data_IF_079517888236
#
_entry.id   IF_079517888236
#
_cell.length_a   1.000
_cell.length_b   1.000
_cell.length_c   1.000
_cell.angle_alpha   90.00
_cell.angle_beta   90.00
_cell.angle_gamma   90.00
#
_symmetry.space_group_name_H-M   'P 1'
#
loop_
_entity.id
_entity.type
_entity.pdbx_description
1 polymer ?
#
# COMPACT_ATOMS: atom_id res chain seq x y z
N UNK A 1 -21.14 -4.03 -20.77
CA UNK A 1 -19.95 -3.18 -19.64
C UNK A 1 -19.76 -1.52 -20.34
N UNK A 2 -20.26 -0.55 -19.81
CA UNK A 2 -20.19 0.60 -20.74
C UNK A 2 -18.58 1.35 -20.32
N UNK A 3 -18.07 1.46 -21.92
CA UNK A 3 -16.99 2.68 -21.59
C UNK A 3 -17.46 3.61 -21.63
N UNK A 4 -16.54 4.48 -21.22
CA UNK A 4 -16.48 5.54 -20.70
C UNK A 4 -15.22 6.81 -21.76
N UNK A 5 -15.28 7.28 -22.42
CA UNK A 5 -13.89 7.89 -23.42
C UNK A 5 -13.45 9.00 -22.11
N UNK A 6 -12.05 9.21 -22.03
CA UNK A 6 -11.80 10.33 -20.88
C UNK A 6 -11.56 11.62 -21.77
N UNK A 7 -12.18 12.49 -20.69
CA UNK A 7 -11.72 14.06 -21.24
C UNK A 7 -10.22 14.98 -20.72
N UNK A 8 -9.77 15.05 -21.65
CA UNK A 8 -7.95 16.01 -21.24
C UNK A 8 -7.97 15.87 -19.76
N UNK A 9 -6.38 15.52 -19.40
CA UNK A 9 -6.68 15.57 -18.07
C UNK A 9 -6.23 17.39 -17.51
N UNK A 10 -7.25 17.65 -16.55
CA UNK A 10 -7.25 18.38 -15.76
C UNK A 10 -5.76 18.92 -14.64
N UNK A 11 -5.29 20.41 -15.30
CA UNK A 11 -3.72 20.43 -14.20
C UNK A 11 -4.55 19.90 -12.86
N UNK A 12 -3.38 19.64 -12.33
CA UNK A 12 -3.23 19.37 -11.08
C UNK A 12 -3.92 17.53 -10.36
N UNK A 13 -4.22 16.86 -11.64
CA UNK A 13 -4.82 15.51 -11.44
C UNK A 13 -3.85 14.70 -11.33
N UNK A 14 -3.62 13.72 -10.75
CA UNK A 14 -3.68 12.55 -11.36
C UNK A 14 -4.75 11.47 -12.97
N UNK A 15 -4.27 11.49 -13.48
CA UNK A 15 -4.95 10.77 -14.12
C UNK A 15 -5.78 9.26 -13.68
N UNK A 16 -5.03 8.24 -13.01
CA UNK A 16 -6.35 7.81 -12.13
C UNK A 16 -7.55 8.09 -11.15
N UNK A 17 -6.97 9.27 -10.69
CA UNK A 17 -7.97 10.22 -10.17
C UNK A 17 -9.35 11.05 -10.94
N UNK A 18 -8.19 11.32 -12.11
CA UNK A 18 -9.65 11.93 -13.09
C UNK A 18 -10.37 10.98 -14.30
N UNK A 19 -10.09 9.76 -14.33
CA UNK A 19 -10.61 9.18 -14.66
C UNK A 19 -11.40 8.65 -14.00
N UNK A 20 -11.43 8.30 -12.54
CA UNK A 20 -12.47 7.97 -11.48
C UNK A 20 -13.66 8.86 -11.48
N UNK A 21 -13.15 10.26 -11.03
CA UNK A 21 -13.80 11.44 -11.32
C UNK A 21 -14.71 11.92 -12.78
N UNK A 22 -14.26 11.47 -13.58
CA UNK A 22 -15.33 11.32 -15.12
C UNK A 22 -16.20 10.05 -14.81
N UNK A 23 -15.76 8.83 -14.14
CA UNK A 23 -16.64 8.03 -14.24
C UNK A 23 -17.61 7.93 -12.98
N UNK A 24 -17.59 8.25 -11.74
CA UNK A 24 -18.34 8.58 -10.51
C UNK A 24 -19.87 9.19 -11.26
N UNK A 25 -19.98 10.41 -12.42
CA UNK A 25 -20.47 10.99 -12.69
C UNK A 25 -21.51 9.69 -13.80
N UNK A 26 -21.36 8.74 -13.68
CA UNK A 26 -22.43 7.72 -14.52
C UNK A 26 -22.84 6.93 -13.58
N UNK A 27 -22.51 6.81 -12.26
CA UNK A 27 -22.89 5.95 -11.32
C UNK A 27 -24.48 6.50 -10.80
N UNK A 28 -25.15 5.22 -10.65
CA UNK A 28 -26.61 5.68 -10.03
C UNK A 28 -26.65 4.70 -8.79
N UNK A 29 -26.32 3.65 -9.04
CA UNK A 29 -26.60 2.31 -7.85
C UNK A 29 -26.18 2.77 -6.63
N UNK A 30 -26.48 2.07 -5.60
CA UNK A 30 -26.30 2.54 -4.18
C UNK A 30 -24.46 2.05 -3.59
N UNK A 31 -24.01 1.27 -4.33
CA UNK A 31 -23.04 0.74 -4.28
C UNK A 31 -21.91 1.10 -5.23
N UNK A 32 -20.63 1.76 -5.60
CA UNK A 32 -19.67 1.80 -6.29
C UNK A 32 -18.65 0.24 -5.70
N UNK A 33 -18.13 0.06 -6.97
CA UNK A 33 -17.29 -0.78 -6.99
C UNK A 33 -15.75 -0.50 -7.68
N UNK A 34 -14.74 -0.43 -7.16
CA UNK A 34 -13.38 0.52 -7.22
C UNK A 34 -12.52 -0.68 -8.02
N UNK A 35 -11.79 -0.97 -9.18
CA UNK A 35 -11.27 -1.95 -9.49
C UNK A 35 -10.33 -1.91 -10.61
N UNK A 36 -8.82 -1.75 -9.89
CA UNK A 36 -7.74 -1.42 -11.16
C UNK A 36 -7.51 -2.43 -11.74
N UNK A 37 -7.59 -2.06 -13.50
CA UNK A 37 -7.61 -2.49 -14.48
C UNK A 37 -6.92 -4.40 -15.32
N UNK A 38 -5.76 -4.40 -13.63
CA UNK A 38 -4.78 -5.74 -13.49
C UNK A 38 -5.55 -6.50 -12.46
N UNK A 39 -6.38 -6.43 -11.96
CA UNK A 39 -7.00 -7.28 -10.80
C UNK A 39 -8.25 -7.90 -11.43
N UNK A 40 -7.49 -9.44 -11.08
CA UNK A 40 -8.34 -10.49 -11.68
C UNK A 40 -9.32 -10.88 -10.02
N UNK A 41 -10.76 -11.01 -10.53
CA UNK A 41 -11.68 -10.90 -9.09
C UNK A 41 -12.39 -12.67 -9.49
N UNK A 42 -12.24 -13.68 -8.48
CA UNK A 42 -13.07 -14.85 -8.22
C UNK A 42 -14.30 -14.48 -9.01
N UNK A 43 -15.17 -15.54 -9.02
CA UNK A 43 -16.78 -15.72 -9.26
C UNK A 43 -16.99 -15.86 -7.58
N UNK A 44 -18.06 -15.16 -7.87
CA UNK A 44 -18.42 -15.11 -5.67
C UNK A 44 -18.55 -13.68 -5.07
N UNK A 45 -17.02 -13.20 -5.88
CA UNK A 45 -16.44 -12.09 -4.50
C UNK A 45 -17.37 -11.17 -4.55
N UNK A 46 -18.15 -10.61 -5.35
CA UNK A 46 -19.29 -9.60 -5.07
C UNK A 46 -19.97 -9.55 -4.21
N UNK A 47 -21.11 -10.55 -4.23
CA UNK A 47 -22.08 -11.29 -3.26
C UNK A 47 -20.95 -11.75 -1.98
N UNK A 48 -20.35 -11.82 -2.29
CA UNK A 48 -19.49 -12.13 -0.51
C UNK A 48 -19.08 -10.77 0.03
N UNK A 49 -18.39 -9.89 -0.69
CA UNK A 49 -18.32 -8.43 -0.39
C UNK A 49 -19.55 -7.76 0.20
N UNK A 50 -20.56 -7.87 -0.62
CA UNK A 50 -21.63 -7.37 -0.38
C UNK A 50 -22.61 -7.85 1.33
N UNK A 51 -22.19 -9.24 1.25
CA UNK A 51 -22.90 -9.92 2.16
C UNK A 51 -21.98 -9.45 3.55
N UNK A 52 -20.28 -9.12 3.41
CA UNK A 52 -19.65 -8.91 4.65
C UNK A 52 -19.81 -7.29 4.90
N UNK A 53 -20.54 -6.87 3.67
CA UNK A 53 -20.53 -4.98 4.25
C UNK A 53 -21.83 -5.30 5.21
N UNK A 54 -22.70 -5.82 4.70
CA UNK A 54 -24.57 -5.90 5.20
C UNK A 54 -24.25 -6.67 7.02
N UNK A 55 -23.67 -7.66 6.95
CA UNK A 55 -23.19 -8.65 8.54
C UNK A 55 -22.66 -7.83 9.23
N UNK A 56 -21.64 -6.99 9.16
CA UNK A 56 -20.59 -6.18 9.82
C UNK A 56 -21.14 -4.93 10.36
N UNK A 57 -21.76 -4.27 9.17
CA UNK A 57 -22.27 -3.03 9.31
C UNK A 57 -21.23 -2.02 8.93
N UNK A 58 -20.33 -2.17 7.86
CA UNK A 58 -19.18 -1.81 6.59
C UNK A 58 -19.98 -0.34 5.59
N UNK A 59 -19.24 0.63 5.75
CA UNK A 59 -19.82 0.91 4.65
C UNK A 59 -18.66 1.58 3.45
N UNK A 60 -17.06 0.47 4.08
CA UNK A 60 -16.25 0.51 2.97
C UNK A 60 -15.33 -0.71 3.24
N UNK A 61 -15.34 -1.26 2.34
CA UNK A 61 -14.19 -2.69 2.47
C UNK A 61 -13.51 -2.44 1.58
N UNK A 62 -12.41 -2.69 1.56
CA UNK A 62 -10.89 -2.24 0.78
C UNK A 62 -10.16 -3.67 1.03
N UNK A 63 -10.37 -5.07 -0.16
CA UNK A 63 -9.26 -5.88 -0.88
C UNK A 63 -8.00 -5.38 -1.33
N UNK A 64 -7.24 -5.78 -0.12
CA UNK A 64 -5.74 -6.27 -1.10
C UNK A 64 -5.29 -7.38 -1.41
N UNK A 65 -5.64 -7.17 -3.07
CA UNK A 65 -5.26 -8.55 -4.04
C UNK A 65 -4.14 -9.28 -3.11
N UNK A 66 -4.35 -10.72 -4.37
CA UNK A 66 -2.92 -11.38 -3.80
C UNK A 66 -2.29 -10.92 -4.63
N UNK A 67 -0.84 -10.97 -4.35
CA UNK A 67 0.56 -10.19 -5.47
C UNK A 67 0.55 -11.85 -6.22
N UNK A 68 0.87 -11.80 -7.48
CA UNK A 68 2.01 -12.58 -8.18
C UNK A 68 3.24 -12.84 -8.04
N UNK A 69 3.31 -13.92 -7.47
CA UNK A 69 4.61 -14.79 -7.11
C UNK A 69 5.60 -15.81 -7.82
N UNK A 70 5.21 -15.39 -9.24
CA UNK A 70 6.37 -16.11 -10.16
C UNK A 70 7.41 -15.83 -10.25
N UNK A 71 8.20 -14.51 -10.58
CA UNK A 71 9.68 -14.35 -10.87
C UNK A 71 10.86 -14.76 -9.52
N UNK A 72 11.69 -14.87 -9.66
CA UNK A 72 12.49 -14.86 -8.33
C UNK A 72 12.33 -13.21 -7.46
N UNK A 73 12.46 -12.37 -8.28
CA UNK A 73 12.14 -10.54 -7.64
C UNK A 73 11.10 -10.67 -6.79
N UNK A 74 9.64 -11.21 -7.29
CA UNK A 74 8.74 -11.43 -6.79
C UNK A 74 8.79 -11.75 -5.40
N UNK A 75 9.05 -13.13 -5.63
CA UNK A 75 9.03 -14.13 -4.27
C UNK A 75 9.99 -13.86 -3.07
N UNK A 76 10.72 -12.87 -3.72
CA UNK A 76 11.76 -12.38 -2.73
C UNK A 76 11.42 -11.03 -1.99
N UNK A 77 10.45 -9.98 -2.81
CA UNK A 77 10.28 -8.88 -2.43
C UNK A 77 9.22 -8.41 -1.88
N UNK A 78 7.98 -8.82 -2.92
CA UNK A 78 6.16 -8.96 -2.96
C UNK A 78 6.25 -9.24 -1.60
N UNK A 79 6.44 -10.18 -1.08
CA UNK A 79 5.82 -10.78 0.67
C UNK A 79 5.99 -9.25 1.08
N UNK A 80 7.33 -9.12 1.24
CA UNK A 80 7.81 -8.42 2.36
C UNK A 80 7.30 -6.87 2.20
N UNK A 81 6.73 -6.57 0.91
CA UNK A 81 5.70 -5.09 0.56
C UNK A 81 4.97 -5.22 1.07
N UNK A 82 3.84 -6.60 1.33
CA UNK A 82 2.82 -6.61 2.36
C UNK A 82 3.01 -6.35 3.87
N UNK A 83 4.17 -7.46 4.37
CA UNK A 83 4.75 -7.18 5.18
C UNK A 83 4.74 -6.11 5.73
N UNK A 84 5.74 -5.10 5.35
CA UNK A 84 5.71 -3.60 5.66
C UNK A 84 4.61 -2.92 5.69
N UNK A 85 3.78 -3.14 4.74
CA UNK A 85 2.75 -1.93 4.54
C UNK A 85 1.86 -2.81 5.85
N UNK A 86 1.77 -3.79 6.29
CA UNK A 86 0.84 -4.13 7.42
C UNK A 86 1.67 -3.90 8.94
N UNK A 87 2.90 -3.47 8.53
CA UNK A 87 3.24 -2.77 9.78
C UNK A 87 3.25 -1.56 9.87
N UNK A 88 2.90 -0.87 8.93
CA UNK A 88 2.75 0.51 8.96
C UNK A 88 1.65 0.70 9.37
N UNK A 89 0.69 -0.37 8.31
CA UNK A 89 -0.66 -0.01 8.62
C UNK A 89 -1.50 -1.54 9.21
N UNK A 90 -1.57 -1.66 10.74
CA UNK A 90 -1.95 -2.86 11.26
C UNK A 90 -3.55 -2.94 11.01
N UNK A 91 -3.60 -4.14 10.30
CA UNK A 91 -5.16 -4.01 9.96
C UNK A 91 -6.04 -4.29 11.13
N UNK A 92 -6.02 -4.34 11.94
CA UNK A 92 -6.67 -5.19 13.32
C UNK A 92 -7.13 -3.45 13.72
N UNK A 93 -5.89 -2.75 13.76
CA UNK A 93 -6.21 -0.79 14.02
C UNK A 93 -6.91 -0.44 12.88
N UNK A 94 -6.98 -0.62 11.51
CA UNK A 94 -7.80 -0.51 10.35
C UNK A 94 -8.56 -0.26 10.81
N UNK A 95 -9.26 -1.54 11.20
CA UNK A 95 -11.06 -2.01 10.74
C UNK A 95 -11.27 -1.84 12.56
N UNK A 96 -10.63 -1.05 13.44
CA UNK A 96 -11.31 -0.91 14.50
C UNK A 96 -11.52 0.64 14.29
N UNK A 97 -12.02 1.24 15.70
CA UNK A 97 -12.63 2.47 16.07
C UNK A 97 -11.49 3.58 15.40
N UNK A 98 -10.81 3.25 16.06
CA UNK A 98 -9.66 4.16 16.13
C UNK A 98 -9.23 4.72 14.94
N UNK A 99 -9.52 6.26 15.10
CA UNK A 99 -9.22 7.15 14.37
C UNK A 99 -7.98 7.81 13.67
N UNK A 100 -6.65 7.50 14.63
CA UNK A 100 -5.38 7.40 13.89
C UNK A 100 -4.98 6.71 12.74
N UNK A 101 -5.86 5.61 12.60
CA UNK A 101 -5.18 4.31 11.36
C UNK A 101 -5.83 4.20 10.57
N UNK A 102 -5.85 4.72 9.51
CA UNK A 102 -7.20 4.34 8.48
C UNK A 102 -6.22 3.36 7.17
N UNK A 103 -6.16 2.47 6.69
CA UNK A 103 -6.03 1.81 5.62
C UNK A 103 -6.97 1.74 3.86
N UNK A 104 -6.32 1.42 3.27
CA UNK A 104 -7.30 0.89 1.89
C UNK A 104 -5.74 0.57 1.22
N UNK A 105 -6.08 -0.57 0.15
CA UNK A 105 -5.33 -1.60 -0.59
C UNK A 105 -6.19 -1.26 -2.33
N UNK A 106 -5.59 0.06 -2.94
CA UNK A 106 -6.44 0.13 -4.30
C UNK A 106 -7.17 -0.82 -5.91
N UNK A 107 -6.76 -2.27 -5.21
CA UNK A 107 -6.83 -2.89 -6.18
C UNK A 107 -8.62 -3.60 -6.17
N UNK A 108 -9.21 -3.11 -5.33
CA UNK A 108 -10.55 -3.52 -5.11
C UNK A 108 -11.21 -3.14 -3.65
N UNK A 109 -12.09 -1.81 -4.04
CA UNK A 109 -12.85 -1.30 -3.29
C UNK A 109 -14.15 -1.06 -2.96
N UNK A 110 -15.22 -1.46 -2.12
CA UNK A 110 -16.55 -1.70 -2.32
C UNK A 110 -17.31 -0.56 -1.20
N UNK A 111 -17.99 0.22 -1.69
CA UNK A 111 -18.25 1.17 -0.94
C UNK A 111 -19.84 1.89 -1.30
N UNK A 112 -20.45 2.35 0.05
CA UNK A 112 -21.59 2.88 -0.28
C UNK A 112 -21.73 4.65 -1.05
N UNK A 113 -21.90 4.37 -2.27
CA UNK A 113 -22.10 5.73 -3.45
C UNK A 113 -22.17 7.18 -2.56
N UNK A 114 -23.05 6.94 -1.80
CA UNK A 114 -23.61 8.03 -1.10
C UNK A 114 -22.27 8.65 -0.08
N UNK A 115 -21.33 8.09 0.11
CA UNK A 115 -20.12 8.36 0.88
C UNK A 115 -19.18 9.17 -0.04
N UNK A 116 -18.78 8.93 -1.35
CA UNK A 116 -18.16 9.35 -2.08
C UNK A 116 -18.69 11.06 -2.48
N UNK A 117 -20.05 11.37 -2.50
CA UNK A 117 -20.80 12.53 -2.32
C UNK A 117 -20.14 13.33 -0.91
N UNK A 118 -20.60 12.57 0.13
CA UNK A 118 -19.95 13.46 1.50
C UNK A 118 -17.95 13.98 1.50
N UNK A 119 -17.47 13.30 0.87
CA UNK A 119 -16.16 13.67 0.69
C UNK A 119 -15.63 14.53 -0.50
N UNK A 120 -16.62 14.91 -0.96
CA UNK A 120 -16.13 15.11 -2.39
C UNK A 120 -15.87 14.84 -3.47
N UNK A 121 -15.79 13.22 -3.46
CA UNK A 121 -15.41 12.33 -4.53
C UNK A 121 -14.12 12.36 -4.43
N UNK A 122 -13.32 12.09 -5.84
CA UNK A 122 -12.07 12.28 -5.89
C UNK A 122 -11.52 13.63 -5.94
N UNK A 123 -12.24 14.63 -6.42
CA UNK A 123 -11.69 16.17 -6.11
C UNK A 123 -11.15 16.56 -4.76
N UNK A 124 -11.42 15.82 -3.64
CA UNK A 124 -11.12 16.25 -2.57
C UNK A 124 -9.36 15.70 -2.59
N UNK A 125 -9.39 14.56 -3.56
CA UNK A 125 -8.01 13.73 -3.16
C UNK A 125 -7.58 14.09 -4.45
N UNK A 126 -7.47 14.96 -5.15
CA UNK A 126 -6.63 15.59 -6.66
C UNK A 126 -5.47 15.79 -6.17
N UNK A 127 -4.93 16.25 -4.86
CA UNK A 127 -3.61 16.75 -4.64
C UNK A 127 -2.66 15.65 -4.18
N UNK A 128 -3.65 14.11 -3.34
CA UNK A 128 -3.23 13.06 -2.87
C UNK A 128 -2.42 12.17 -3.76
N UNK A 129 -1.08 11.77 -3.78
CA UNK A 129 0.05 10.82 -4.62
C UNK A 129 -0.62 8.98 -4.19
N UNK A 130 -1.44 8.78 -2.60
CA UNK A 130 -2.07 7.73 -2.38
C UNK A 130 -3.66 7.41 -1.80
N UNK A 131 -3.94 7.29 -3.17
CA UNK A 131 -5.30 7.75 -3.24
C UNK A 131 -6.44 6.53 -2.12
N UNK A 132 -6.13 5.94 -1.77
CA UNK A 132 -6.62 4.52 -1.48
C UNK A 132 -6.65 5.07 0.33
N UNK A 133 -5.38 5.05 0.43
CA UNK A 133 -5.76 5.21 1.98
C UNK A 133 -6.24 6.92 2.78
N UNK A 134 -5.98 7.55 2.19
CA UNK A 134 -6.53 8.53 2.11
C UNK A 134 -7.85 8.48 1.75
N UNK A 135 -8.92 8.12 0.96
CA UNK A 135 -9.76 8.05 0.89
C UNK A 135 -10.77 6.86 2.05
N UNK A 136 -9.86 6.31 2.33
CA UNK A 136 -10.34 5.58 3.79
C UNK A 136 -10.19 6.32 4.94
N UNK A 137 -9.08 7.04 4.82
CA UNK A 137 -8.86 8.25 6.18
C UNK A 137 -10.09 9.07 6.40
N UNK A 138 -10.69 9.62 5.38
CA UNK A 138 -11.67 10.63 4.83
C UNK A 138 -13.12 9.68 5.31
N UNK A 139 -13.20 8.91 4.90
CA UNK A 139 -14.76 7.82 4.81
C UNK A 139 -14.37 8.04 6.64
N UNK A 140 -13.27 7.07 7.59
CA UNK A 140 -13.46 6.91 8.54
C UNK A 140 -13.81 8.25 9.42
N UNK A 141 -13.10 9.37 8.64
CA UNK A 141 -13.05 10.47 9.54
C UNK A 141 -14.69 10.94 9.94
N UNK A 142 -15.88 11.20 8.81
CA UNK A 142 -16.90 11.25 9.11
C UNK A 142 -18.04 9.88 10.04
N UNK A 143 -17.29 8.93 10.93
CA UNK A 143 -17.63 8.48 11.51
C UNK A 143 -18.00 7.19 10.80
N UNK A 144 -17.89 7.06 9.71
CA UNK A 144 -18.13 5.58 9.44
C UNK A 144 -16.94 4.39 9.33
N UNK A 145 -17.79 3.22 9.38
CA UNK A 145 -17.30 1.88 9.27
C UNK A 145 -16.11 1.82 8.37
N UNK A 146 -15.09 1.12 8.01
CA UNK A 146 -14.12 0.22 7.28
C UNK A 146 -13.24 -0.78 7.35
N UNK A 147 -13.46 -1.39 6.69
CA UNK A 147 -12.17 -3.03 6.71
C UNK A 147 -11.36 -2.62 5.52
N UNK A 148 -10.01 -2.70 5.80
CA UNK A 148 -9.37 -3.78 4.88
C UNK A 148 -9.14 -4.98 5.18
N UNK A 149 -8.65 -5.92 4.40
CA UNK A 149 -7.50 -7.20 4.80
C UNK A 149 -7.58 -7.94 3.33
N UNK A 150 -6.88 -8.75 3.16
CA UNK A 150 -6.15 -9.85 2.34
C UNK A 150 -6.47 -10.94 1.80
N UNK A 151 -6.73 -10.95 1.07
CA UNK A 151 -7.39 -12.10 0.82
C UNK A 151 -6.71 -13.18 -1.21
N UNK A 152 -7.12 -14.38 -1.07
CA UNK A 152 -6.57 -15.32 -2.01
C UNK A 152 -8.33 -15.01 -2.99
N UNK A 153 -8.75 -14.35 -3.23
CA UNK A 153 -10.07 -14.25 -3.90
C UNK A 153 -10.18 -13.33 -4.73
N UNK A 154 -8.90 -12.41 -4.74
CA UNK A 154 -8.28 -11.58 -6.01
C UNK A 154 -7.12 -11.33 -6.19
N UNK A 155 -6.97 -11.55 -7.51
CA UNK A 155 -4.95 -11.73 -7.87
C UNK A 155 -5.06 -10.41 -8.76
N UNK A 156 -3.82 -9.88 -8.54
CA UNK A 156 -2.78 -8.90 -9.00
C UNK A 156 -2.06 -9.38 -10.11
N UNK A 157 -2.31 -9.17 -11.76
CA UNK A 157 -2.15 -9.84 -12.88
C UNK A 157 -0.83 -9.03 -13.33
N UNK A 158 -0.58 -8.06 -12.43
CA UNK A 158 0.91 -7.22 -12.76
C UNK A 158 1.99 -8.08 -12.35
N UNK A 159 3.01 -8.25 -13.85
CA UNK A 159 4.71 -8.63 -13.57
C UNK A 159 5.20 -7.97 -13.03
N UNK A 160 6.06 -7.80 -12.34
CA UNK A 160 7.56 -7.71 -11.12
C UNK A 160 8.94 -8.74 -12.11
N UNK A 161 9.02 -8.42 -12.95
CA UNK A 161 10.25 -9.48 -13.56
C UNK A 161 11.35 -9.57 -13.06
N UNK A 162 11.59 -7.99 -13.31
CA UNK A 162 12.96 -7.22 -12.61
C UNK A 162 13.00 -6.84 -11.33
N UNK A 163 13.73 -6.80 -10.68
CA UNK A 163 14.40 -5.46 -9.28
C UNK A 163 14.27 -4.26 -9.79
N UNK A 164 14.22 -3.50 -10.68
CA UNK A 164 14.29 -2.20 -10.93
C UNK A 164 12.49 -2.05 -11.16
N UNK A 165 12.04 -2.79 -12.15
CA UNK A 165 10.31 -2.70 -11.48
C UNK A 165 9.65 -2.59 -10.50
N UNK A 166 10.56 -3.44 -9.53
CA UNK A 166 9.98 -3.33 -7.67
C UNK A 166 10.78 -2.18 -7.50
N UNK A 167 11.77 -1.66 -7.39
CA UNK A 167 12.31 -0.71 -6.44
C UNK A 167 12.13 1.01 -7.19
N UNK A 168 11.89 0.87 -8.41
CA UNK A 168 10.65 2.19 -9.06
C UNK A 168 9.31 2.06 -8.50
N UNK A 169 8.68 0.97 -8.82
CA UNK A 169 7.47 1.06 -8.06
C UNK A 169 7.29 1.97 -6.38
N UNK A 170 8.70 1.12 -5.60
CA UNK A 170 8.34 1.61 -4.17
C UNK A 170 8.93 2.74 -4.20
N UNK A 171 9.82 3.13 -5.03
CA UNK A 171 10.71 4.03 -4.67
C UNK A 171 9.69 5.63 -5.52
N UNK A 172 8.48 5.37 -6.16
CA UNK A 172 7.70 6.15 -6.49
C UNK A 172 7.15 7.02 -4.99
N UNK A 173 6.87 6.19 -4.10
CA UNK A 173 5.23 6.51 -2.91
C UNK A 173 6.20 6.53 -1.94
N UNK A 174 7.41 5.94 -1.49
CA UNK A 174 7.81 5.86 -0.49
C UNK A 174 8.21 7.01 0.40
N UNK A 175 8.58 7.96 0.10
CA UNK A 175 9.07 9.03 0.98
C UNK A 175 7.72 10.08 0.83
N UNK A 176 6.74 9.35 0.05
CA UNK A 176 5.70 10.36 -0.33
C UNK A 176 4.66 9.69 0.96
N UNK A 177 4.64 8.58 1.13
CA UNK A 177 4.33 7.77 2.37
C UNK A 177 5.07 8.41 3.89
N UNK A 178 5.69 9.11 3.50
CA UNK A 178 6.78 9.70 4.90
C UNK A 178 6.19 10.99 4.97
N UNK A 179 5.66 11.42 4.10
CA UNK A 179 4.72 12.91 4.53
C UNK A 179 5.52 13.98 3.73
N UNK A 180 7.06 13.43 3.06
CA UNK A 180 8.05 14.61 2.56
C UNK A 180 9.02 14.82 3.70
N UNK A 181 8.88 14.09 5.10
CA UNK A 181 9.43 14.65 6.34
C UNK A 181 10.70 14.00 6.36
N UNK A 182 12.13 14.47 6.50
CA UNK A 182 13.37 14.35 6.69
C UNK A 182 13.38 13.56 8.18
N UNK A 183 12.34 14.13 8.93
CA UNK A 183 12.19 13.46 10.17
C UNK A 183 11.49 12.03 10.62
N UNK A 184 10.22 11.82 9.47
CA UNK A 184 9.83 10.55 9.12
C UNK A 184 11.32 9.83 8.79
N UNK A 185 11.48 9.87 7.76
CA UNK A 185 12.71 9.54 6.77
C UNK A 185 14.17 8.67 7.99
N UNK A 186 14.11 9.74 8.62
CA UNK A 186 15.29 9.19 9.90
C UNK A 186 15.13 8.07 10.81
N UNK A 187 13.51 8.57 11.30
CA UNK A 187 12.45 8.15 12.07
C UNK A 187 12.58 6.36 11.54
N UNK A 188 12.70 6.26 10.37
CA UNK A 188 12.02 5.00 9.36
C UNK A 188 13.38 4.28 9.59
N UNK A 189 14.29 5.11 8.90
CA UNK A 189 16.20 4.41 8.78
C UNK A 189 16.37 3.88 10.18
N UNK A 190 16.50 4.96 11.12
CA UNK A 190 16.77 4.25 12.22
C UNK A 190 16.02 2.92 12.90
N UNK A 191 14.41 3.00 13.05
CA UNK A 191 13.39 1.78 13.46
C UNK A 191 14.31 0.80 12.11
N UNK A 192 14.46 0.71 10.91
CA UNK A 192 14.76 -0.43 9.95
C UNK A 192 15.89 -0.77 10.16
N UNK A 193 16.88 -0.18 10.96
CA UNK A 193 18.27 -0.53 11.25
C UNK A 193 18.55 -1.69 12.47
N UNK A 194 17.19 -0.86 13.59
CA UNK A 194 17.37 -1.26 14.29
C UNK A 194 16.97 -2.22 14.76
N UNK A 195 15.50 -2.47 13.89
CA UNK A 195 14.91 -4.24 13.64
C UNK A 195 15.40 -5.23 13.00
N UNK A 196 16.08 -4.43 11.68
CA UNK A 196 16.71 -5.51 10.80
C UNK A 196 17.95 -5.98 10.84
N UNK A 197 19.04 -4.88 10.75
CA UNK A 197 20.38 -4.84 10.82
C UNK A 197 20.96 -5.25 12.04
N UNK A 198 20.51 -4.57 13.20
CA UNK A 198 21.23 -4.86 14.18
C UNK A 198 21.06 -6.06 14.92
N UNK A 199 20.16 -6.68 15.04
CA UNK A 199 20.01 -8.09 15.33
C UNK A 199 21.13 -8.93 14.47
N UNK A 200 21.79 -8.59 13.55
CA UNK A 200 22.30 -9.36 12.71
C UNK A 200 23.73 -9.20 13.42
N UNK A 201 23.87 -8.26 13.61
CA UNK A 201 25.60 -7.38 13.66
C UNK A 201 25.62 -7.85 15.18
N UNK A 202 24.46 -8.06 16.40
CA UNK A 202 24.88 -8.62 17.44
C UNK A 202 25.53 -9.82 17.77
N UNK A 203 25.49 -10.76 16.54
CA UNK A 203 26.57 -11.63 16.75
C UNK A 203 28.13 -11.33 16.43
N UNK A 204 28.85 -10.24 15.72
CA UNK A 204 29.86 -9.98 16.10
C UNK A 204 30.36 -9.45 17.49
N UNK A 205 29.56 -9.22 18.29
CA UNK A 205 29.88 -8.50 19.47
C UNK A 205 30.58 -9.62 20.41
N UNK A 206 31.40 -9.46 21.18
CA UNK A 206 31.78 -10.95 22.17
C UNK A 206 31.25 -11.10 23.26
N UNK A 207 30.08 -10.00 23.20
CA UNK A 207 28.94 -10.20 24.78
C UNK A 207 28.11 -11.14 24.19
N UNK A 208 27.73 -12.30 25.29
CA UNK A 208 26.48 -13.43 25.19
C UNK A 208 25.22 -12.89 25.68
N UNK A 209 25.36 -12.03 26.18
CA UNK A 209 23.92 -11.05 26.12
C UNK A 209 22.93 -10.52 24.60
N UNK A 210 24.33 -9.55 24.25
CA UNK A 210 24.05 -9.76 23.01
C UNK A 210 23.56 -10.56 21.77
N UNK A 211 24.47 -11.58 21.81
CA UNK A 211 23.86 -12.75 20.99
C UNK A 211 22.89 -13.03 21.38
N UNK A 212 22.19 -13.24 23.02
CA UNK A 212 20.96 -13.75 23.12
C UNK A 212 19.74 -12.72 22.65
N UNK A 213 20.02 -11.36 22.85
CA UNK A 213 19.18 -10.60 22.13
C UNK A 213 19.04 -10.42 21.12
N UNK A 214 20.43 -10.48 20.07
CA UNK A 214 19.67 -10.94 18.71
C UNK A 214 19.64 -11.96 18.53
N UNK A 215 19.55 -12.89 18.66
CA UNK A 215 18.87 -14.55 18.47
C UNK A 215 17.14 -14.62 18.61
N UNK A 216 16.89 -14.03 19.50
CA UNK A 216 15.33 -13.66 20.20
C UNK A 216 14.52 -12.40 19.37
N UNK A 217 15.39 -11.36 18.79
CA UNK A 217 14.68 -10.73 18.05
C UNK A 217 15.00 -11.29 16.78
N UNK A 218 15.66 -11.54 16.23
CA UNK A 218 16.11 -12.37 15.30
C UNK A 218 14.65 -13.42 14.39
N UNK A 219 15.23 -14.62 16.18
CA UNK A 219 13.49 -15.36 16.16
C UNK A 219 12.30 -15.10 16.17
N UNK A 220 12.14 -13.57 16.69
CA UNK A 220 10.80 -13.11 16.52
C UNK A 220 9.99 -12.37 15.36
N UNK A 221 11.15 -11.68 14.42
CA UNK A 221 11.15 -11.43 13.35
C UNK A 221 11.01 -12.48 12.35
N UNK A 222 11.35 -13.48 11.93
CA UNK A 222 11.00 -14.80 11.66
C UNK A 222 9.71 -15.18 11.66
N UNK A 223 9.17 -15.75 13.17
CA UNK A 223 8.18 -15.50 13.19
C UNK A 223 6.75 -14.63 12.91
N UNK A 224 7.35 -13.86 13.01
CA UNK A 224 6.21 -12.64 12.65
C UNK A 224 5.93 -12.49 11.10
N UNK A 225 7.06 -13.07 10.39
CA UNK A 225 7.04 -12.77 8.77
C UNK A 225 6.03 -14.19 7.99
N UNK A 226 6.44 -15.56 8.86
CA UNK A 226 5.98 -16.80 8.53
C UNK A 226 4.77 -16.61 8.11
N UNK A 227 3.51 -15.81 8.71
CA UNK A 227 2.21 -15.98 8.16
C UNK A 227 2.19 -15.18 6.77
N UNK A 228 3.07 -14.59 6.30
CA UNK A 228 3.01 -13.80 5.23
C UNK A 228 3.46 -14.73 4.11
N UNK A 229 4.56 -15.78 4.52
CA UNK A 229 4.96 -16.49 3.76
C UNK A 229 4.05 -18.04 3.57
N UNK A 230 2.87 -17.82 4.85
CA UNK A 230 2.26 -19.52 4.77
C UNK A 230 0.98 -18.67 3.48
N UNK A 231 0.34 -17.52 3.55
CA UNK A 231 -0.42 -16.91 2.67
C UNK A 231 0.28 -17.06 1.04
N UNK A 232 1.67 -16.62 0.99
CA UNK A 232 1.84 -17.07 -0.40
C UNK A 232 2.25 -18.14 -1.00
N UNK A 233 2.32 -18.91 -0.11
CA UNK A 233 2.77 -20.15 -0.36
C UNK A 233 4.20 -20.45 -0.45
N UNK A 234 4.84 -20.03 -0.17
CA UNK A 234 6.34 -19.60 -0.69
C UNK A 234 7.41 -20.52 0.98
N UNK A 235 8.28 -21.10 0.55
CA UNK A 235 8.95 -21.57 1.64
C UNK A 235 9.38 -20.87 2.67
N UNK A 236 9.89 -21.30 3.92
CA UNK A 236 9.95 -20.56 5.20
C UNK A 236 11.26 -20.37 5.17
N UNK A 237 12.32 -20.63 4.47
CA UNK A 237 13.67 -20.28 4.03
C UNK A 237 14.16 -18.45 3.93
N UNK A 238 12.84 -18.30 2.88
CA UNK A 238 12.93 -16.64 2.61
C UNK A 238 12.66 -16.02 4.20
N UNK A 239 12.15 -16.07 5.27
CA UNK A 239 12.75 -15.36 6.39
C UNK A 239 14.02 -14.69 6.65
N UNK A 240 14.85 -15.81 6.41
CA UNK A 240 16.37 -15.80 6.54
C UNK A 240 16.68 -14.54 5.50
N UNK A 241 16.35 -14.48 4.34
CA UNK A 241 16.72 -13.31 4.03
C UNK A 241 15.64 -12.10 4.49
N UNK A 242 15.30 -11.69 5.48
CA UNK A 242 14.19 -10.58 5.60
C UNK A 242 14.98 -9.35 5.96
N UNK A 243 16.29 -9.56 6.90
CA UNK A 243 17.68 -8.47 6.95
C UNK A 243 18.01 -8.04 5.81
N UNK A 244 18.24 -8.88 4.57
CA UNK A 244 19.08 -8.50 3.19
C UNK A 244 17.89 -7.21 2.67
N UNK A 245 16.65 -8.33 2.73
CA UNK A 245 15.43 -7.54 1.90
C UNK A 245 15.05 -5.76 2.57
N UNK A 246 15.05 -5.56 3.87
CA UNK A 246 14.72 -4.83 4.71
C UNK A 246 16.14 -3.99 4.13
N UNK A 247 16.91 -4.15 4.08
CA UNK A 247 18.24 -2.82 3.34
C UNK A 247 17.99 -2.48 2.31
N UNK A 248 17.27 -3.52 1.05
CA UNK A 248 17.19 -2.79 -0.32
C UNK A 248 15.90 -2.33 0.10
N UNK A 249 14.99 -2.52 1.55
CA UNK A 249 13.73 -1.70 0.64
C UNK A 249 14.49 -0.12 1.41
N UNK A 250 14.80 -0.42 2.26
CA UNK A 250 15.70 1.11 2.78
C UNK A 250 16.29 2.18 2.17
N UNK A 251 16.98 1.09 1.36
CA UNK A 251 17.76 1.82 -0.37
C UNK A 251 16.81 2.48 -1.30
N UNK A 252 15.48 1.70 -1.22
CA UNK A 252 14.32 1.87 -2.19
C UNK A 252 13.86 3.38 -1.34
N UNK A 253 13.94 3.67 -0.17
CA UNK A 253 13.29 4.77 0.25
C UNK A 253 14.09 5.66 0.32
N UNK A 254 14.97 5.63 0.38
CA UNK A 254 16.09 6.65 0.20
C UNK A 254 16.09 7.13 -1.08
N UNK A 255 16.14 6.18 -2.06
CA UNK A 255 15.84 6.54 -3.25
C UNK A 255 14.92 7.80 -3.87
N UNK A 256 13.57 7.39 -3.70
CA UNK A 256 12.50 7.89 -3.05
C UNK A 256 12.68 9.44 -2.90
N UNK A 257 13.34 9.70 -1.45
CA UNK A 257 13.94 10.62 -0.80
C UNK A 257 14.74 11.81 -2.06
N UNK A 258 15.64 10.80 -2.47
CA UNK A 258 17.21 11.71 -3.34
C UNK A 258 16.16 11.86 -4.95
N UNK A 259 15.19 11.37 -5.30
CA UNK A 259 14.41 11.62 -7.05
C UNK A 259 13.46 13.19 -6.23
N UNK A 260 12.97 12.94 -5.12
CA UNK A 260 12.15 14.12 -4.86
C UNK A 260 12.84 15.81 -4.66
N UNK A 261 13.99 15.13 -3.89
CA UNK A 261 14.40 16.70 -3.93
C UNK A 261 15.61 16.91 -4.88
N UNK A 262 15.30 16.33 -5.70
CA UNK A 262 16.08 16.04 -7.52
C UNK A 262 15.18 16.75 -8.07
N UNK A 263 13.97 17.14 -7.62
CA UNK A 263 12.45 17.79 -8.56
C UNK A 263 12.47 16.23 -9.37
N UNK A 264 12.57 15.49 -9.43
CA UNK A 264 12.00 14.31 -10.55
C UNK A 264 10.67 13.91 -9.76
N UNK A 265 9.54 14.67 -10.19
CA UNK A 265 8.23 14.73 -10.50
C UNK A 265 8.18 13.43 -10.30
N UNK A 266 6.52 12.75 -9.64
CA UNK A 266 6.40 11.66 -9.36
C UNK A 266 5.65 10.91 -10.82
N UNK A 267 6.93 10.33 -11.75
CA UNK A 267 6.67 9.65 -12.69
C UNK A 267 5.65 8.84 -13.02
N UNK A 268 4.40 8.93 -13.45
CA UNK A 268 3.26 8.44 -13.60
C UNK A 268 3.23 7.63 -15.08
N UNK A 269 3.84 6.82 -15.78
CA UNK A 269 3.74 6.25 -16.98
C UNK A 269 4.41 7.79 -18.22
N UNK A 270 5.32 8.48 -17.73
CA UNK A 270 6.39 8.74 -19.01
C UNK A 270 5.34 10.18 -18.55
N UNK A 271 4.97 10.23 -17.83
CA UNK A 271 3.97 11.87 -17.88
C UNK A 271 4.60 12.22 -16.74
N UNK A 272 5.48 13.85 -16.78
CA UNK A 272 5.89 14.72 -15.66
C UNK A 272 5.19 14.98 -14.95
N UNK A 273 4.87 14.93 -13.50
CA UNK A 273 4.15 16.01 -12.66
C UNK A 273 5.07 17.02 -12.26
N UNK A 274 5.76 18.23 -12.60
CA UNK A 274 6.21 19.22 -12.34
C UNK A 274 5.51 19.65 -11.18
N UNK A 275 5.99 19.88 -9.87
CA UNK A 275 5.34 20.62 -8.80
C UNK A 275 6.20 21.90 -8.48
N UNK A 276 5.73 22.99 -9.71
CA UNK A 276 5.68 23.91 -9.37
C UNK A 276 4.97 25.38 -9.93
N UNK A 277 4.09 25.61 -8.32
CA UNK A 277 2.86 26.68 -8.15
C UNK A 277 4.42 27.38 -7.70
N UNK A 278 5.01 28.65 -8.30
CA UNK A 278 5.45 29.65 -7.51
C UNK A 278 3.95 30.67 -7.31
N UNK A 279 3.40 31.53 -6.27
CA UNK A 279 2.57 32.59 -5.86
C UNK A 279 3.04 33.60 -6.46
N UNK A 280 1.89 34.57 -7.14
CA UNK A 280 2.31 35.63 -7.36
C UNK A 280 1.24 36.01 -5.93
#
# INVERSE_FOLDING_TARGET
>A
MRTISGKPIEPGWSGKLWALEQGICHIDTRFTLLVDADIELQPGILPALYKMMMENDLHFVSLMPALRMISFWEKLLMPTFIYFFKLLYPFSLSNSSFPGVAAAAGGCILMETHLLDKIDAFKSLRKELIDDCALAKKVKSLGYRTWIGLTHSIHSLRSYDHLSAIWNMVARNAFTQLHHSVLLLMLCTALMITVFCLPVAGFVFPSVMAKIISALALGAMILSYLPILKFYGLSRNWAIALPLISTLYLAMTWTSATRSWQGEGVNWKGRYYTKRQDVD
#
